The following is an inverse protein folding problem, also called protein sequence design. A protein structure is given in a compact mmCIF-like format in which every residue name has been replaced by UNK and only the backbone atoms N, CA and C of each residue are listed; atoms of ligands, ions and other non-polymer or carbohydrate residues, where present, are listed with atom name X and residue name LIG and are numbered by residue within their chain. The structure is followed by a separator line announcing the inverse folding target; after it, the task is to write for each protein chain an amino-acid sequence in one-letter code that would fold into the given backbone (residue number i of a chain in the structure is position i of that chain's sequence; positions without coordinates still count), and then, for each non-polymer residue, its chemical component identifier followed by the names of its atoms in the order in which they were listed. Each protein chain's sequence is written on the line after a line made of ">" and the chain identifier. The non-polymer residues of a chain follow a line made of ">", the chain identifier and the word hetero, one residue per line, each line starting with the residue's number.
data_IF_441445888232
#
_entry.id   IF_441445888232
#
_cell.length_a   1.000
_cell.length_b   1.000
_cell.length_c   1.000
_cell.angle_alpha   90.00
_cell.angle_beta   90.00
_cell.angle_gamma   90.00
#
_symmetry.space_group_name_H-M   'P 1'
#
loop_
_entity.id
_entity.type
_entity.pdbx_description
1 polymer ?
#
# COMPACT_ATOMS: atom_id res chain seq x y z
N UNK A 1 11.92 9.26 2.33
CA UNK A 1 10.68 9.02 1.65
C UNK A 1 9.61 8.21 2.33
N UNK A 2 9.07 8.39 2.01
CA UNK A 2 7.05 6.97 2.60
C UNK A 2 7.78 5.96 2.62
N UNK A 3 8.42 5.54 1.61
CA UNK A 3 9.05 4.04 1.19
C UNK A 3 9.53 3.84 1.82
N UNK A 4 10.74 4.54 2.28
CA UNK A 4 12.08 4.64 3.98
C UNK A 4 11.34 4.06 5.21
N UNK A 5 10.17 4.57 5.31
CA UNK A 5 9.66 4.46 6.63
C UNK A 5 8.49 3.41 6.90
N UNK A 6 8.19 2.69 6.27
CA UNK A 6 7.42 1.81 5.78
C UNK A 6 6.24 1.07 6.56
N UNK A 7 6.57 0.48 7.70
CA UNK A 7 6.01 0.60 9.18
C UNK A 7 4.97 1.21 9.41
N UNK A 8 5.70 2.25 9.93
CA UNK A 8 4.47 3.53 10.69
C UNK A 8 3.51 3.93 9.57
N UNK A 9 3.66 3.80 8.45
CA UNK A 9 2.20 4.18 7.45
C UNK A 9 1.51 3.12 7.49
N UNK A 10 1.84 1.65 7.66
CA UNK A 10 1.51 0.44 7.35
C UNK A 10 0.57 0.68 8.77
N UNK A 11 0.72 1.13 9.72
CA UNK A 11 0.20 0.74 11.01
C UNK A 11 -0.67 1.78 11.43
N UNK A 12 -0.29 3.24 10.67
CA UNK A 12 -1.55 4.03 10.84
C UNK A 12 -2.69 3.82 9.73
N UNK A 13 -2.21 3.13 8.19
CA UNK A 13 -3.49 2.53 7.45
C UNK A 13 -4.38 1.51 8.37
N UNK A 14 -3.50 0.55 9.07
CA UNK A 14 -4.55 -0.33 10.24
C UNK A 14 -5.49 0.60 11.09
N UNK A 15 -4.56 1.32 11.49
CA UNK A 15 -5.61 1.80 12.66
C UNK A 15 -7.03 2.88 12.01
N UNK A 16 -6.79 3.44 11.20
CA UNK A 16 -7.63 3.77 10.25
C UNK A 16 -8.50 3.12 9.80
N UNK A 17 -8.24 1.81 9.14
CA UNK A 17 -9.28 0.91 8.90
C UNK A 17 -9.90 0.46 9.98
N UNK A 18 -8.93 0.22 10.42
CA UNK A 18 -9.92 -0.55 12.08
C UNK A 18 -10.96 0.48 12.94
N UNK A 19 -10.43 1.40 12.74
CA UNK A 19 -11.60 2.78 13.27
C UNK A 19 -13.03 3.12 12.22
N UNK A 20 -12.77 2.68 10.89
CA UNK A 20 -13.82 2.46 9.65
C UNK A 20 -13.59 4.08 8.98
N UNK A 21 -12.32 5.02 9.97
CA UNK A 21 -11.92 6.36 8.83
C UNK A 21 -11.57 5.90 7.34
N UNK A 22 -11.30 4.54 7.17
CA UNK A 22 -10.57 3.97 5.86
C UNK A 22 -11.43 3.04 5.06
N UNK A 23 -12.74 2.80 4.44
CA UNK A 23 -13.29 1.61 3.53
C UNK A 23 -12.13 0.29 2.75
N UNK A 24 -12.46 -0.60 2.80
CA UNK A 24 -11.83 -1.93 1.88
C UNK A 24 -12.04 -1.49 0.53
N UNK A 25 -12.88 -0.12 0.07
CA UNK A 25 -13.05 0.27 -1.45
C UNK A 25 -12.07 1.46 -1.31
N UNK A 26 -11.76 2.15 -0.29
CA UNK A 26 -10.62 3.16 -0.60
C UNK A 26 -9.30 2.84 -0.45
N UNK A 27 -9.22 1.76 0.58
CA UNK A 27 -8.00 0.83 0.29
C UNK A 27 -7.73 0.30 -0.78
N UNK A 28 -8.49 -0.46 -1.48
CA UNK A 28 -8.13 -1.08 -2.80
C UNK A 28 -7.89 0.22 -4.13
N UNK A 29 -8.66 1.30 -4.32
CA UNK A 29 -8.25 2.15 -4.62
C UNK A 29 -6.97 3.52 -4.57
N UNK A 30 -6.80 3.06 -3.34
CA UNK A 30 -5.49 3.88 -2.77
C UNK A 30 -4.22 3.38 -3.22
N UNK A 31 -4.22 1.54 -3.27
CA UNK A 31 -3.29 1.07 -3.46
C UNK A 31 -3.55 0.93 -5.13
N UNK A 32 -4.29 0.47 -5.85
CA UNK A 32 -3.94 0.79 -7.17
C UNK A 32 -3.79 2.38 -7.90
N UNK A 33 -3.86 3.24 -7.26
CA UNK A 33 -3.27 4.06 -7.70
C UNK A 33 -1.71 4.25 -7.58
N UNK A 34 -1.05 3.48 -6.34
CA UNK A 34 0.42 3.15 -6.03
C UNK A 34 1.12 2.57 -6.69
N UNK A 35 0.17 1.56 -7.48
CA UNK A 35 0.41 0.09 -8.12
C UNK A 35 0.89 1.39 -9.84
N UNK A 36 0.03 1.91 -9.81
CA UNK A 36 0.10 2.89 -11.39
C UNK A 36 1.16 3.89 -11.51
N UNK A 37 2.06 4.09 -10.56
CA UNK A 37 2.28 5.33 -10.36
C UNK A 37 4.16 4.61 -10.37
N UNK A 38 4.04 3.20 -10.35
CA UNK A 38 5.36 2.31 -9.63
C UNK A 38 6.44 2.60 -10.93
N UNK A 39 5.90 2.57 -12.01
CA UNK A 39 7.10 2.89 -13.11
C UNK A 39 7.42 4.05 -12.90
N UNK A 40 6.89 5.45 -12.37
CA UNK A 40 7.68 6.65 -12.81
C UNK A 40 8.38 6.40 -11.35
N UNK A 41 7.80 5.27 -10.17
CA UNK A 41 8.82 5.01 -8.98
C UNK A 41 10.29 4.96 -9.32
N UNK A 42 10.05 4.10 -10.01
CA UNK A 42 11.51 2.82 -10.54
C UNK A 42 12.27 4.00 -11.14
N UNK A 43 12.21 5.11 -11.60
CA UNK A 43 12.90 5.65 -12.11
C UNK A 43 14.36 6.48 -10.91
N UNK A 44 13.72 6.93 -9.99
CA UNK A 44 14.12 7.33 -8.43
C UNK A 44 14.64 5.79 -7.77
N UNK A 45 13.99 5.00 -7.72
CA UNK A 45 13.95 3.74 -6.70
C UNK A 45 14.31 2.36 -7.78
N UNK A 46 15.12 1.77 -7.38
CA UNK A 46 15.14 0.95 -8.72
C UNK A 46 14.55 -0.40 -8.48
N UNK A 47 14.31 -0.43 -7.08
CA UNK A 47 13.41 -1.85 -6.21
C UNK A 47 11.95 -1.38 -5.81
N UNK A 48 11.81 -0.37 -7.06
CA UNK A 48 9.98 -0.05 -6.51
C UNK A 48 8.69 -0.92 -6.68
N UNK A 49 8.89 -1.63 -7.65
CA UNK A 49 8.13 -3.16 -7.82
C UNK A 49 8.37 -3.93 -6.98
N UNK A 50 9.60 -4.56 -6.38
CA UNK A 50 9.84 -5.56 -5.30
C UNK A 50 9.31 -5.22 -4.23
N UNK A 51 10.05 -4.13 -3.35
CA UNK A 51 9.00 -2.91 -2.26
C UNK A 51 7.79 -3.02 -2.29
N UNK A 52 6.86 -2.83 -3.34
CA UNK A 52 5.40 -2.60 -3.46
C UNK A 52 4.88 -4.01 -3.06
N UNK A 53 5.49 -5.20 -3.98
CA UNK A 53 4.72 -6.34 -3.53
C UNK A 53 4.71 -6.72 -2.26
N UNK A 54 6.01 -6.51 -1.91
CA UNK A 54 6.10 -7.15 -0.18
C UNK A 54 5.01 -6.29 0.80
N UNK A 55 4.88 -5.25 0.26
CA UNK A 55 3.64 -4.14 0.98
C UNK A 55 1.87 -4.83 0.39
N UNK A 56 2.15 -5.02 -0.88
CA UNK A 56 0.90 -5.79 -1.21
C UNK A 56 0.44 -7.14 -0.56
N UNK A 57 1.45 -7.72 -0.29
CA UNK A 57 1.65 -9.24 0.22
C UNK A 57 1.00 -8.63 2.05
N UNK A 58 1.48 -7.84 2.60
CA UNK A 58 1.15 -7.65 3.85
C UNK A 58 -0.60 -7.19 4.10
N UNK A 59 -0.94 -6.43 3.25
CA UNK A 59 -1.86 -5.76 2.95
C UNK A 59 -3.29 -6.79 2.63
N UNK A 60 -2.67 -7.58 2.08
CA UNK A 60 -3.59 -8.81 1.20
C UNK A 60 -4.00 -9.92 2.53
N UNK A 61 -3.09 -10.23 3.18
CA UNK A 61 -2.93 -10.99 4.44
C UNK A 61 -3.96 -9.82 5.37
N UNK A 62 -3.61 -8.77 5.52
CA UNK A 62 -4.54 -8.12 7.27
C UNK A 62 -6.45 -7.73 6.21
N UNK A 63 -6.79 -8.25 5.77
CA UNK A 63 -7.76 -8.21 4.42
C UNK A 63 -8.33 -6.75 4.28
N UNK A 64 -7.25 -5.94 4.00
CA UNK A 64 -7.72 -4.47 3.50
C UNK A 64 -8.09 -4.76 1.68
N UNK A 65 -7.88 -5.47 1.12
CA UNK A 65 -7.93 -5.58 -0.16
C UNK A 65 -8.39 -6.86 -0.89
N UNK A 66 -9.96 -6.59 -1.59
CA UNK A 66 -10.48 -7.50 -2.29
C UNK A 66 -9.41 -7.60 -3.29
N UNK A 67 -9.14 -9.04 -3.92
CA UNK A 67 -8.74 -9.48 -5.00
C UNK A 67 -9.53 -8.46 -6.28
N UNK A 68 -8.84 -7.62 -6.90
CA UNK A 68 -9.60 -7.63 -8.11
C UNK A 68 -8.74 -9.05 -9.51
#
# INVERSE_FOLDING_TARGET
>A
MAMEKNDRILDLLQECYGKGLITTNQMTKGFGRAKYGLNDLALNIPDADDKFKVHYEHVVVRGWLVPV
#
